data_IF_627812159476
#
_entry.id   IF_627812159476
#
_cell.length_a   1.000
_cell.length_b   1.000
_cell.length_c   1.000
_cell.angle_alpha   90.00
_cell.angle_beta   90.00
_cell.angle_gamma   90.00
#
_symmetry.space_group_name_H-M   'P 1'
#
loop_
_entity.id
_entity.type
_entity.pdbx_description
1 polymer ?
#
# COMPACT_ATOMS: atom_id res chain seq x y z
N UNK A 1 2.60 -6.85 8.09
CA UNK A 1 2.04 -5.53 9.28
C UNK A 1 2.57 -4.62 8.87
N UNK A 2 4.03 -3.91 8.42
CA UNK A 2 4.22 -2.44 7.71
C UNK A 2 3.26 -2.34 6.15
N UNK A 3 3.54 -3.59 6.07
CA UNK A 3 2.44 -3.83 4.74
C UNK A 3 0.86 -3.41 5.01
N UNK A 4 0.35 -3.53 5.64
CA UNK A 4 -1.41 -3.63 6.16
C UNK A 4 -1.06 -2.38 7.17
N UNK A 5 -0.56 -1.71 7.52
CA UNK A 5 -0.29 -0.11 7.92
C UNK A 5 0.08 0.76 6.96
N UNK A 6 0.72 0.94 6.07
CA UNK A 6 0.38 1.15 5.15
C UNK A 6 -0.68 1.27 4.12
N UNK A 7 -1.11 -0.02 3.71
CA UNK A 7 -2.50 -0.13 2.94
C UNK A 7 -3.24 0.63 3.43
N UNK A 8 -3.71 0.47 4.64
CA UNK A 8 -4.57 1.68 6.08
C UNK A 8 -4.50 2.97 5.15
N UNK A 9 -3.17 3.06 5.85
CA UNK A 9 -3.22 4.70 5.15
C UNK A 9 -3.35 5.37 3.91
N UNK A 10 -2.94 4.22 2.99
CA UNK A 10 -3.04 4.49 1.25
C UNK A 10 -4.28 4.64 1.38
N UNK A 11 -5.17 3.84 1.59
CA UNK A 11 -6.61 3.53 1.54
C UNK A 11 -7.52 5.02 2.01
N UNK A 12 -7.03 5.63 3.21
CA UNK A 12 -7.73 6.77 3.83
C UNK A 12 -7.07 7.50 2.56
N UNK A 13 -6.38 7.72 2.40
CA UNK A 13 -5.35 9.28 1.54
C UNK A 13 -6.32 9.24 -0.06
N UNK A 14 -6.31 8.07 -0.67
CA UNK A 14 -7.30 8.05 -1.28
C UNK A 14 -8.78 7.96 -1.41
N UNK A 15 -9.32 8.09 -0.25
CA UNK A 15 -10.35 8.95 -0.29
C UNK A 15 -10.72 10.46 -0.68
N UNK A 16 -9.46 11.05 -0.69
CA UNK A 16 -8.86 12.52 -1.02
C UNK A 16 -9.27 12.71 -2.42
N UNK A 17 -9.08 11.92 -3.56
CA UNK A 17 -9.27 11.97 -4.61
C UNK A 17 -11.20 11.58 -5.23
N UNK A 18 -11.90 10.73 -4.26
CA UNK A 18 -13.10 11.14 -4.78
C UNK A 18 -13.99 12.40 -5.13
N UNK A 19 -14.67 12.08 -6.01
CA UNK A 19 -14.91 13.45 -6.80
C UNK A 19 -16.51 13.47 -5.58
N UNK A 20 -16.13 14.15 -4.27
CA UNK A 20 -17.24 14.31 -3.32
C UNK A 20 -17.23 15.44 -2.91
N UNK A 21 -17.71 16.43 -2.57
CA UNK A 21 -17.83 17.77 -1.80
C UNK A 21 -17.48 17.09 -0.02
N UNK A 22 -16.37 17.62 0.55
CA UNK A 22 -16.02 17.20 1.66
C UNK A 22 -16.07 18.49 2.11
N UNK A 23 -16.39 18.49 3.52
CA UNK A 23 -16.30 19.56 4.40
C UNK A 23 -15.06 19.84 5.27
N UNK A 24 -14.97 20.87 5.44
CA UNK A 24 -13.14 21.45 6.17
C UNK A 24 -12.90 20.51 6.60
N UNK A 25 -13.13 19.88 7.79
CA UNK A 25 -13.07 19.74 8.86
C UNK A 25 -12.84 17.75 8.31
N UNK A 26 -13.65 17.27 7.47
CA UNK A 26 -13.01 15.73 7.41
C UNK A 26 -12.30 16.17 5.98
N UNK A 27 -12.36 17.01 5.27
CA UNK A 27 -10.92 17.14 4.42
C UNK A 27 -9.59 17.42 5.24
N UNK A 28 -9.58 17.98 6.02
CA UNK A 28 -8.44 18.73 6.81
C UNK A 28 -7.74 17.05 7.58
N UNK A 29 -8.61 16.24 8.00
CA UNK A 29 -8.36 15.31 8.46
C UNK A 29 -7.75 13.82 7.54
N UNK A 30 -8.37 13.84 6.76
CA UNK A 30 -8.26 13.23 5.56
C UNK A 30 -6.53 13.66 4.95
N UNK A 31 -6.77 15.23 4.61
CA UNK A 31 -4.82 15.61 3.87
C UNK A 31 -3.97 15.60 5.56
N UNK A 32 -4.45 15.26 6.82
CA UNK A 32 -3.39 14.83 7.42
C UNK A 32 -2.74 13.74 7.33
N UNK A 33 -3.51 12.44 6.69
CA UNK A 33 -2.78 11.14 6.22
C UNK A 33 -2.28 11.45 5.25
N UNK A 34 -2.24 12.62 4.20
CA UNK A 34 -1.56 12.59 3.35
C UNK A 34 -0.21 12.20 3.34
N UNK A 35 0.42 12.34 4.32
CA UNK A 35 2.03 12.75 4.72
C UNK A 35 2.03 11.11 4.74
N UNK A 36 1.28 10.19 4.53
CA UNK A 36 1.85 8.87 4.54
C UNK A 36 1.88 8.56 2.82
N UNK A 37 1.83 9.46 2.28
CA UNK A 37 3.18 9.27 0.97
C UNK A 37 4.09 9.51 1.18
N UNK A 38 4.87 10.12 1.98
CA UNK A 38 6.63 10.22 2.40
C UNK A 38 6.86 11.35 0.75
N UNK A 39 5.93 12.15 0.47
CA UNK A 39 6.78 13.40 -0.50
C UNK A 39 7.48 14.20 0.11
N UNK A 40 9.05 13.83 0.51
CA UNK A 40 10.13 14.29 0.55
C UNK A 40 10.59 15.42 -0.58
N UNK A 41 10.23 14.98 -1.80
CA UNK A 41 10.69 15.37 -3.15
C UNK A 41 9.65 15.68 -4.10
N UNK A 42 9.37 17.23 -3.80
CA UNK A 42 8.16 17.53 -4.99
C UNK A 42 8.32 17.18 -6.12
N UNK A 43 7.30 16.70 -6.66
CA UNK A 43 7.22 16.62 -7.97
C UNK A 43 7.17 17.63 -9.04
N UNK A 44 7.40 17.73 -10.28
CA UNK A 44 7.21 18.62 -11.34
C UNK A 44 6.04 19.05 -12.15
N UNK A 45 5.33 19.47 -11.64
CA UNK A 45 3.84 19.85 -12.02
C UNK A 45 4.23 21.10 -13.12
N UNK A 46 3.64 20.35 -14.28
CA UNK A 46 2.44 21.30 -15.45
C UNK A 46 1.50 22.45 -15.04
N UNK A 47 1.39 22.88 -15.22
CA UNK A 47 0.20 24.29 -14.64
C UNK A 47 -0.88 23.71 -16.22
N UNK A 48 -0.42 23.29 -17.28
CA UNK A 48 -1.14 23.44 -18.32
C UNK A 48 -1.73 21.29 -18.74
N UNK A 49 -1.40 21.07 -17.62
CA UNK A 49 -1.99 19.71 -17.21
C UNK A 49 -4.05 19.43 -17.12
N UNK A 50 -4.12 18.34 -18.07
CA UNK A 50 -5.57 18.15 -18.30
C UNK A 50 -5.91 16.86 -17.09
N UNK A 51 -5.35 16.84 -15.95
CA UNK A 51 -5.64 15.97 -14.71
C UNK A 51 -7.11 16.13 -14.62
N UNK A 52 -8.03 15.01 -13.91
CA UNK A 52 -9.02 15.45 -13.38
C UNK A 52 -9.29 15.89 -12.10
N UNK A 53 -10.60 17.06 -12.14
CA UNK A 53 -10.68 17.89 -11.57
C UNK A 53 -9.97 17.93 -9.67
N UNK A 54 -10.30 16.50 -9.32
CA UNK A 54 -9.46 16.52 -7.99
C UNK A 54 -8.18 16.06 -7.91
N UNK A 55 -7.86 15.76 -8.54
CA UNK A 55 -6.14 15.75 -9.07
C UNK A 55 -5.55 17.01 -9.13
N UNK A 56 -6.84 17.84 -10.24
CA UNK A 56 -5.85 19.44 -9.89
C UNK A 56 -6.08 19.90 -8.55
N UNK A 57 -7.08 19.77 -8.67
CA UNK A 57 -7.32 20.22 -7.08
C UNK A 57 -6.03 19.99 -5.98
N UNK A 58 -5.51 18.94 -5.52
CA UNK A 58 -4.16 18.62 -5.35
C UNK A 58 -2.73 18.69 -5.73
N UNK A 59 -3.02 19.39 -6.94
CA UNK A 59 -1.75 19.97 -7.84
C UNK A 59 -0.83 18.71 -8.08
N UNK A 60 -1.51 17.28 -8.70
CA UNK A 60 -1.34 16.19 -9.45
C UNK A 60 -1.27 16.24 -10.95
N UNK A 61 -0.23 16.10 -11.43
CA UNK A 61 -0.48 16.25 -13.29
C UNK A 61 -0.48 14.65 -13.66
N UNK A 62 -0.61 15.05 -14.95
CA UNK A 62 -1.36 13.97 -15.73
C UNK A 62 0.03 13.11 -16.79
N UNK A 63 1.61 14.24 -16.60
CA UNK A 63 2.83 13.43 -16.98
C UNK A 63 2.76 12.17 -16.34
N UNK A 64 3.62 11.35 -16.90
CA UNK A 64 3.71 10.12 -16.01
C UNK A 64 5.21 10.00 -15.28
N UNK A 65 6.11 11.15 -15.41
CA UNK A 65 7.17 11.27 -15.12
C UNK A 65 7.03 12.21 -13.68
N UNK A 66 6.10 13.63 -14.01
CA UNK A 66 6.00 14.24 -12.77
C UNK A 66 5.46 13.32 -11.68
N UNK A 67 4.72 12.11 -11.15
CA UNK A 67 4.20 11.51 -10.39
C UNK A 67 5.17 10.17 -10.25
N UNK A 68 6.10 9.93 -10.51
CA UNK A 68 6.94 8.56 -10.58
C UNK A 68 8.59 9.03 -10.09
N UNK A 69 8.91 10.50 -10.02
CA UNK A 69 10.29 10.80 -9.48
C UNK A 69 10.61 9.99 -8.04
N UNK A 70 9.54 10.10 -7.14
CA UNK A 70 9.58 9.86 -5.68
C UNK A 70 9.96 8.10 -5.70
N UNK A 71 8.97 7.56 -6.39
CA UNK A 71 9.27 5.95 -6.65
C UNK A 71 10.52 5.82 -7.11
N UNK A 72 10.51 6.30 -7.96
CA UNK A 72 12.52 6.01 -8.84
C UNK A 72 13.18 6.24 -7.62
N UNK A 73 13.47 7.52 -6.96
CA UNK A 73 14.15 7.70 -6.10
C UNK A 73 14.26 6.59 -5.09
N UNK A 74 13.13 5.87 -4.73
CA UNK A 74 13.25 4.89 -3.80
C UNK A 74 13.56 4.26 -3.99
N UNK A 75 13.15 3.28 -5.16
CA UNK A 75 13.47 1.90 -5.87
C UNK A 75 14.94 2.39 -6.09
N UNK A 76 15.68 3.15 -6.50
CA UNK A 76 17.19 3.30 -6.66
C UNK A 76 17.82 3.90 -5.95
N UNK A 77 17.82 4.36 -4.33
CA UNK A 77 17.93 4.33 -3.22
C UNK A 77 18.44 3.05 -2.35
N UNK A 78 16.93 1.91 -2.68
CA UNK A 78 16.89 0.50 -2.17
C UNK A 78 18.53 0.30 -3.38
N UNK A 79 18.29 0.16 -4.28
CA UNK A 79 19.51 -0.49 -5.24
C UNK A 79 20.75 -0.30 -4.94
N UNK A 80 20.97 1.09 -4.46
CA UNK A 80 22.18 1.89 -4.23
C UNK A 80 22.67 1.09 -2.30
N UNK A 81 21.95 0.72 -1.67
CA UNK A 81 22.26 0.25 -0.64
C UNK A 81 22.48 -1.01 -0.64
N UNK A 82 21.28 -1.75 -1.07
CA UNK A 82 21.89 -3.36 -2.25
C UNK A 82 23.37 -3.28 -2.69
N UNK A 83 23.60 -2.68 -3.33
CA UNK A 83 25.11 -2.36 -3.84
C UNK A 83 25.94 -2.23 -2.40
N UNK A 84 26.15 -1.32 -1.85
CA UNK A 84 27.24 -1.09 -1.04
C UNK A 84 26.93 -2.76 0.20
N UNK A 85 25.88 -2.88 0.50
CA UNK A 85 25.61 -4.04 1.40
C UNK A 85 26.61 -5.06 0.62
N UNK A 86 26.39 -5.34 -0.19
CA UNK A 86 27.32 -6.18 -1.07
C UNK A 86 28.79 -6.04 -1.24
N UNK A 87 28.96 -4.89 -1.63
CA UNK A 87 30.49 -4.84 -1.12
C UNK A 87 31.19 -5.23 0.04
N UNK A 88 30.51 -4.11 1.28
CA UNK A 88 30.77 -4.60 2.73
C UNK A 88 30.83 -5.93 2.98
N UNK A 89 29.55 -6.76 2.37
CA UNK A 89 29.75 -8.09 3.05
C UNK A 89 30.79 -8.95 2.62
N UNK A 90 31.26 -8.97 1.00
CA UNK A 90 32.52 -9.21 0.76
C UNK A 90 33.81 -9.20 1.10
N UNK A 91 33.79 -7.83 1.74
CA UNK A 91 35.10 -7.53 2.38
C UNK A 91 35.10 -7.90 3.71
N UNK A 92 34.18 -7.94 4.59
CA UNK A 92 34.09 -8.35 6.26
C UNK A 92 33.42 -9.73 6.23
N UNK A 93 33.43 -10.64 5.67
CA UNK A 93 32.83 -11.87 5.34
C UNK A 93 33.27 -12.65 6.98
N UNK A 94 33.80 -12.21 7.72
CA UNK A 94 34.24 -13.19 8.54
C UNK A 94 33.66 -12.41 9.84
N UNK A 95 33.75 -11.51 10.02
CA UNK A 95 32.63 -10.04 10.81
C UNK A 95 31.57 -10.63 11.44
N UNK A 96 31.49 -10.45 12.61
CA UNK A 96 29.94 -10.95 13.51
C UNK A 96 29.24 -9.57 14.06
N UNK A 97 29.64 -8.41 13.55
CA UNK A 97 29.17 -7.22 13.79
C UNK A 97 27.39 -6.90 13.40
N UNK A 98 26.75 -6.72 14.20
CA UNK A 98 25.21 -6.06 14.26
C UNK A 98 25.26 -5.58 12.87
N UNK A 99 25.81 -4.16 12.90
CA UNK A 99 25.63 -3.30 11.24
C UNK A 99 26.00 -4.59 10.19
N UNK A 100 26.62 -5.50 9.74
CA UNK A 100 27.45 -6.31 8.98
C UNK A 100 26.06 -8.08 8.70
N UNK A 101 26.10 -8.19 10.00
CA UNK A 101 24.63 -9.34 9.85
C UNK A 101 23.45 -8.63 9.69
N UNK A 102 23.03 -7.06 9.94
CA UNK A 102 21.89 -6.84 9.09
C UNK A 102 21.88 -6.31 7.75
N UNK A 103 23.32 -5.60 6.95
CA UNK A 103 23.98 -5.55 5.67
C UNK A 103 23.42 -7.38 5.23
N UNK A 104 24.28 -8.46 5.85
CA UNK A 104 23.82 -9.64 4.83
C UNK A 104 22.58 -10.32 4.52
N UNK A 105 21.74 -9.48 5.64
CA UNK A 105 20.13 -9.90 5.74
C UNK A 105 19.48 -8.88 4.91
N UNK A 106 19.69 -7.93 4.42
CA UNK A 106 19.79 -7.32 3.58
C UNK A 106 20.11 -7.64 2.02
N UNK A 107 21.22 -8.10 2.04
CA UNK A 107 21.75 -8.16 0.56
C UNK A 107 20.67 -10.24 -0.02
N UNK A 108 20.75 -10.83 1.30
CA UNK A 108 20.22 -12.29 1.25
C UNK A 108 18.90 -11.60 0.41
N UNK A 109 17.92 -10.87 1.62
CA UNK A 109 16.42 -11.25 1.22
C UNK A 109 15.96 -10.03 0.09
N UNK A 110 16.85 -9.64 -0.65
CA UNK A 110 16.67 -8.20 -1.86
C UNK A 110 15.59 -8.41 -2.36
N UNK A 111 15.88 -9.53 -3.34
CA UNK A 111 15.33 -9.76 -4.14
C UNK A 111 13.52 -10.34 -4.47
N UNK A 112 13.55 -11.02 -3.05
CA UNK A 112 12.16 -11.62 -2.64
C UNK A 112 11.28 -10.91 -1.43
N UNK A 113 11.95 -10.41 -1.00
CA UNK A 113 11.48 -9.65 0.25
C UNK A 113 11.35 -7.97 0.34
N UNK A 114 12.60 -7.78 -0.09
CA UNK A 114 12.88 -5.67 -0.82
C UNK A 114 11.54 -4.87 -1.58
N UNK A 115 12.33 -6.11 -2.79
CA UNK A 115 12.11 -5.76 -4.15
C UNK A 115 10.09 -6.12 -3.85
N UNK A 116 9.23 -7.24 -3.54
CA UNK A 116 8.34 -7.04 -3.27
C UNK A 116 7.63 -6.24 -2.44
N UNK A 117 8.57 -5.52 -1.19
CA UNK A 117 7.91 -5.32 -0.03
C UNK A 117 7.78 -3.81 -0.57
N UNK A 118 8.66 -3.08 -1.38
CA UNK A 118 9.14 -2.23 -2.37
C UNK A 118 8.20 -1.79 -2.97
N UNK A 119 7.60 -3.00 -4.15
CA UNK A 119 6.59 -2.79 -4.99
C UNK A 119 4.97 -2.78 -4.43
N UNK A 120 4.55 -3.33 -3.15
CA UNK A 120 3.45 -2.87 -2.47
C UNK A 120 3.46 -1.60 -1.90
N UNK A 121 4.66 -1.13 -1.55
CA UNK A 121 4.34 0.16 -1.26
C UNK A 121 4.41 1.16 -2.40
N UNK A 122 5.08 1.25 -3.18
CA UNK A 122 5.02 2.16 -4.21
C UNK A 122 3.93 2.31 -5.01
N UNK A 123 3.10 0.94 -4.95
CA UNK A 123 2.36 0.01 -6.24
C UNK A 123 1.37 1.24 -6.91
N UNK A 124 0.67 1.98 -5.67
CA UNK A 124 -0.51 3.05 -6.30
C UNK A 124 -0.07 4.17 -6.97
N UNK A 125 1.42 4.69 -6.31
CA UNK A 125 1.82 5.56 -7.04
C UNK A 125 2.28 5.29 -8.79
N UNK A 126 2.68 4.33 -8.99
CA UNK A 126 3.06 3.26 -10.06
C UNK A 126 1.71 3.61 -10.71
N UNK A 127 0.78 2.93 -10.49
CA UNK A 127 -0.52 2.62 -10.94
C UNK A 127 -1.28 4.01 -11.58
N UNK A 128 -1.21 4.99 -10.67
CA UNK A 128 -1.65 6.27 -10.49
C UNK A 128 -1.25 7.17 -11.88
N UNK A 129 0.35 7.26 -11.50
CA UNK A 129 1.17 7.43 -12.83
C UNK A 129 0.54 7.22 -14.49
N UNK A 130 0.44 5.41 -14.45
CA UNK A 130 0.05 4.88 -15.37
C UNK A 130 -1.38 5.30 -16.42
N UNK A 131 -2.21 5.41 -15.29
CA UNK A 131 -3.46 5.83 -15.37
C UNK A 131 -4.09 6.95 -15.80
N UNK A 132 -3.25 8.13 -14.82
CA UNK A 132 -2.97 9.50 -15.26
C UNK A 132 -2.93 9.82 -17.15
N UNK A 133 -1.38 9.30 -17.58
CA UNK A 133 -0.90 9.18 -18.19
C UNK A 133 -1.85 8.93 -19.91
N UNK A 134 -2.60 7.52 -19.34
CA UNK A 134 -3.49 7.18 -19.98
C UNK A 134 -4.83 8.26 -20.15
N UNK A 135 -5.67 8.97 -18.95
CA UNK A 135 -6.34 9.98 -19.00
C UNK A 135 -5.93 10.73 -20.19
N UNK A 136 -4.81 11.41 -20.61
CA UNK A 136 -4.65 12.86 -21.12
C UNK A 136 -4.59 12.56 -22.38
N UNK A 137 -4.32 11.15 -22.76
CA UNK A 137 -4.01 10.55 -24.07
C UNK A 137 -4.42 10.97 -25.52
N UNK A 138 -5.72 11.58 -25.12
CA UNK A 138 -6.73 12.46 -26.35
C UNK A 138 -5.61 13.25 -27.08
N UNK A 139 -4.97 13.95 -27.10
CA UNK A 139 -4.36 14.95 -27.78
C UNK A 139 -3.20 14.78 -28.08
N UNK A 140 -2.52 13.38 -28.60
CA UNK A 140 -1.48 12.89 -29.10
C UNK A 140 -0.13 14.00 -29.32
N UNK A 141 0.62 14.72 -28.36
CA UNK A 141 1.86 15.08 -28.56
C UNK A 141 3.06 14.53 -27.97
N UNK A 142 3.84 14.39 -29.48
CA UNK A 142 5.28 14.03 -28.76
C UNK A 142 5.56 13.54 -27.95
N UNK A 143 5.86 14.43 -26.51
CA UNK A 143 6.18 14.08 -25.19
C UNK A 143 4.95 13.10 -24.80
N UNK A 144 3.90 13.13 -24.93
CA UNK A 144 2.53 12.74 -24.82
C UNK A 144 2.93 10.94 -25.02
N UNK A 145 3.47 11.15 -26.59
CA UNK A 145 3.85 9.48 -27.41
C UNK A 145 5.02 9.00 -26.33
N UNK A 146 5.76 9.43 -25.76
CA UNK A 146 6.93 8.85 -25.20
C UNK A 146 5.86 8.79 -23.97
N UNK A 147 5.55 9.37 -23.08
CA UNK A 147 5.07 9.26 -21.52
C UNK A 147 4.01 7.67 -22.07
N UNK A 148 2.77 7.41 -23.15
CA UNK A 148 2.41 6.47 -23.43
C UNK A 148 2.93 5.13 -23.28
N UNK A 149 4.49 4.99 -23.93
CA UNK A 149 5.52 3.89 -24.08
C UNK A 149 6.03 3.55 -23.15
N UNK A 150 6.52 5.03 -22.26
CA UNK A 150 6.68 4.48 -21.21
C UNK A 150 5.62 4.09 -19.57
N UNK A 151 4.20 4.44 -20.08
CA UNK A 151 3.41 4.27 -18.96
C UNK A 151 2.53 2.34 -19.00
N UNK A 152 3.10 2.02 -20.65
CA UNK A 152 3.12 0.42 -20.95
C UNK A 152 4.21 -0.39 -20.60
N UNK A 153 5.61 0.21 -20.34
CA UNK A 153 6.79 -0.36 -20.32
C UNK A 153 6.50 -0.60 -18.56
N UNK A 154 5.52 0.44 -17.90
CA UNK A 154 5.86 0.42 -16.07
C UNK A 154 4.07 -0.74 -15.68
N UNK A 155 3.43 -0.50 -16.79
CA UNK A 155 1.96 -1.72 -16.85
C UNK A 155 2.62 -3.17 -16.55
N UNK A 156 3.85 -3.65 -17.85
CA UNK A 156 4.07 -4.98 -17.50
C UNK A 156 5.04 -5.02 -16.65
N UNK A 157 5.53 -3.99 -16.16
CA UNK A 157 6.48 -4.06 -14.61
C UNK A 157 5.59 -4.24 -13.56
N UNK A 158 4.14 -3.72 -13.34
CA UNK A 158 3.21 -3.79 -12.59
C UNK A 158 2.88 -5.43 -12.31
N UNK A 159 2.45 -6.32 -13.84
CA UNK A 159 2.10 -7.16 -14.12
C UNK A 159 3.32 -8.29 -13.80
N UNK A 160 4.60 -7.62 -14.09
CA UNK A 160 5.53 -9.07 -13.45
C UNK A 160 5.97 -8.70 -11.85
N UNK A 161 5.96 -7.51 -10.95
CA UNK A 161 5.34 -7.31 -9.93
C UNK A 161 4.55 -8.32 -9.24
N UNK A 162 3.33 -8.17 -9.48
CA UNK A 162 2.02 -8.99 -9.48
C UNK A 162 2.51 -10.87 -9.41
N UNK A 163 3.31 -11.32 -10.49
CA UNK A 163 3.54 -12.35 -11.11
C UNK A 163 4.42 -12.69 -10.02
N UNK A 164 5.42 -11.79 -9.44
CA UNK A 164 6.55 -12.13 -8.44
C UNK A 164 5.89 -12.57 -6.98
N UNK A 165 4.84 -11.67 -6.59
CA UNK A 165 4.24 -11.70 -5.62
C UNK A 165 3.70 -13.10 -5.29
N UNK A 166 3.10 -13.51 -6.32
CA UNK A 166 2.34 -15.02 -6.54
C UNK A 166 3.69 -16.13 -6.34
N UNK A 167 4.75 -15.80 -7.00
CA UNK A 167 5.66 -16.47 -7.11
C UNK A 167 6.58 -16.94 -5.88
N UNK A 168 6.86 -15.61 -5.11
CA UNK A 168 7.35 -15.52 -3.81
C UNK A 168 6.82 -16.50 -2.56
N UNK A 169 5.67 -16.53 -2.92
CA UNK A 169 4.78 -17.44 -2.28
C UNK A 169 5.13 -19.01 -2.14
N UNK A 170 5.10 -19.36 -3.60
CA UNK A 170 5.40 -20.65 -3.98
C UNK A 170 6.77 -21.52 -4.13
N UNK A 171 7.43 -20.50 -3.80
CA UNK A 171 9.30 -20.70 -3.97
C UNK A 171 9.52 -21.10 -2.23
N UNK A 172 9.13 -20.62 -1.69
CA UNK A 172 9.05 -21.08 -0.17
C UNK A 172 8.27 -22.48 -0.10
N UNK A 173 7.29 -22.96 -0.72
CA UNK A 173 6.56 -24.34 -0.81
C UNK A 173 7.68 -25.02 -1.38
N UNK A 174 8.12 -24.79 -2.97
CA UNK A 174 9.02 -25.89 -3.34
C UNK A 174 10.86 -25.96 -3.01
N UNK A 175 11.09 -25.10 -1.94
CA UNK A 175 12.41 -25.60 -1.66
C UNK A 175 12.49 -25.98 -0.04
N UNK A 176 10.87 -26.28 0.50
CA UNK A 176 11.07 -27.21 1.46
C UNK A 176 9.94 -28.31 1.41
N UNK A 177 9.36 -28.73 0.13
CA UNK A 177 9.22 -29.48 -0.22
C UNK A 177 9.78 -30.80 -0.82
N UNK A 178 10.81 -30.08 -1.61
CA UNK A 178 11.31 -30.99 -2.58
C UNK A 178 12.85 -31.70 -1.68
N UNK A 179 13.36 -31.32 -0.18
CA UNK A 179 14.74 -31.43 0.34
C UNK A 179 14.19 -32.44 1.66
N UNK A 180 14.58 -33.69 1.67
CA UNK A 180 13.78 -33.94 3.03
C UNK A 180 15.21 -34.59 3.74
N UNK A 181 16.53 -33.89 3.17
CA UNK A 181 17.47 -33.79 4.79
C UNK A 181 17.57 -33.04 5.21
N UNK A 182 16.97 -31.37 4.61
CA UNK A 182 17.00 -30.34 4.91
C UNK A 182 15.59 -30.24 6.29
N UNK A 183 14.73 -30.52 6.01
CA UNK A 183 13.30 -30.79 6.70
C UNK A 183 13.89 -31.62 7.89
N UNK A 184 14.38 -32.89 7.64
CA UNK A 184 14.75 -33.48 8.85
C UNK A 184 15.84 -32.84 9.50
N UNK A 185 16.72 -31.94 9.64
CA UNK A 185 17.70 -31.43 10.26
C UNK A 185 16.98 -29.71 11.03
N UNK A 186 16.24 -29.44 9.74
CA UNK A 186 15.94 -28.11 10.34
C UNK A 186 14.21 -27.87 10.42
N UNK A 187 13.50 -28.91 10.43
CA UNK A 187 11.85 -29.49 10.58
C UNK A 187 11.22 -28.29 11.75
N UNK A 188 11.90 -28.11 13.17
CA UNK A 188 11.29 -27.93 14.26
C UNK A 188 11.14 -26.50 13.90
N UNK A 189 12.71 -25.47 13.05
CA UNK A 189 12.37 -24.36 12.97
C UNK A 189 11.86 -23.99 11.99
N UNK A 190 11.14 -24.92 10.62
CA UNK A 190 10.06 -24.22 9.90
C UNK A 190 8.51 -24.84 10.33
N UNK A 191 8.43 -25.23 11.73
CA UNK A 191 7.35 -25.95 12.01
C UNK A 191 5.74 -24.51 12.10
N UNK A 192 6.80 -23.44 11.68
CA UNK A 192 5.28 -22.68 11.38
C UNK A 192 5.54 -22.19 9.92
N UNK A 193 5.95 -22.64 9.40
CA UNK A 193 5.88 -22.44 7.65
C UNK A 193 5.15 -23.12 6.94
N UNK A 194 4.02 -23.75 7.66
CA UNK A 194 2.73 -23.84 6.79
C UNK A 194 2.15 -22.51 5.75
N UNK A 195 1.90 -22.87 4.52
CA UNK A 195 1.54 -22.31 3.65
C UNK A 195 0.61 -21.33 3.60
N UNK A 196 1.41 -19.87 4.00
CA UNK A 196 0.64 -18.63 4.03
C UNK A 196 0.23 -18.80 2.53
N UNK A 197 -0.43 -19.62 1.76
CA UNK A 197 -1.37 -19.57 0.50
C UNK A 197 -2.75 -18.60 0.56
N UNK A 198 -3.31 -18.56 2.07
CA UNK A 198 -4.06 -17.20 2.41
C UNK A 198 -3.75 -15.89 2.25
N UNK A 199 -2.34 -15.96 3.25
CA UNK A 199 -1.95 -14.51 2.79
C UNK A 199 -1.42 -14.21 1.46
N UNK A 200 -0.80 -15.23 0.43
CA UNK A 200 -0.53 -15.02 -0.63
C UNK A 200 -1.95 -14.23 -1.68
N UNK A 201 -2.96 -15.07 -1.50
CA UNK A 201 -4.39 -14.80 -1.92
C UNK A 201 -4.85 -13.18 -1.63
N UNK A 202 -4.31 -12.96 0.00
CA UNK A 202 -4.82 -11.68 0.66
C UNK A 202 -4.08 -10.69 -0.20
N UNK A 203 -2.82 -10.91 -0.39
CA UNK A 203 -2.13 -9.93 -0.92
C UNK A 203 -2.04 -9.51 -2.10
N UNK A 204 -2.38 -10.17 -2.81
CA UNK A 204 -3.08 -10.37 -4.44
C UNK A 204 -4.42 -9.50 -4.51
N UNK A 205 -5.20 -9.74 -3.66
CA UNK A 205 -6.60 -8.85 -3.98
C UNK A 205 -6.06 -7.60 -3.33
N UNK A 206 -5.19 -7.11 -2.24
CA UNK A 206 -4.62 -5.95 -2.30
C UNK A 206 -4.41 -5.22 -3.16
N UNK A 207 -3.88 -5.94 -3.99
CA UNK A 207 -3.26 -5.06 -5.27
C UNK A 207 -4.20 -4.91 -6.51
N UNK A 208 -5.43 -5.99 -6.62
CA UNK A 208 -6.08 -5.92 -6.88
C UNK A 208 -7.58 -4.88 -6.86
N UNK A 209 -7.60 -4.96 -5.99
CA UNK A 209 -8.13 -3.71 -5.13
C UNK A 209 -7.85 -2.57 -5.47
N UNK A 210 -6.08 -2.39 -5.00
CA UNK A 210 -5.62 -1.22 -5.52
C UNK A 210 -5.70 -0.46 -7.05
N UNK A 211 -5.40 -1.95 -7.54
CA UNK A 211 -5.83 -1.23 -9.22
C UNK A 211 -6.89 -0.88 -9.43
N UNK A 212 -8.21 -1.48 -8.98
CA UNK A 212 -9.75 -1.01 -9.51
C UNK A 212 -9.62 0.03 -8.47
N UNK A 213 -9.72 0.12 -7.58
CA UNK A 213 -9.76 1.75 -6.55
C UNK A 213 -8.99 3.09 -7.70
N UNK A 214 -7.60 2.61 -7.82
CA UNK A 214 -7.18 3.93 -8.59
C UNK A 214 -7.27 4.05 -10.27
N UNK A 215 -7.96 3.06 -10.38
CA UNK A 215 -8.87 3.05 -11.93
C UNK A 215 -10.01 3.81 -11.84
N UNK A 216 -10.63 3.78 -11.28
CA UNK A 216 -12.19 4.43 -11.12
C UNK A 216 -11.80 6.10 -10.38
N UNK A 217 -10.70 5.67 -9.35
CA UNK A 217 -10.89 7.34 -9.34
C UNK A 217 -9.63 8.47 -10.24
N UNK A 218 -8.91 7.21 -11.55
CA UNK A 218 -9.02 8.28 -12.54
C UNK A 218 -9.94 8.59 -14.15
N UNK A 219 -10.66 7.49 -13.76
CA UNK A 219 -11.40 7.68 -15.02
C UNK A 219 -13.20 7.78 -14.69
N UNK A 220 -13.45 7.24 -13.81
CA UNK A 220 -14.92 7.38 -13.38
C UNK A 220 -15.40 8.65 -12.56
N UNK A 221 -14.52 10.14 -12.64
CA UNK A 221 -14.73 11.38 -11.74
C UNK A 221 -16.12 11.89 -12.27
N UNK A 222 -16.75 11.75 -13.40
CA UNK A 222 -18.41 12.04 -14.23
C UNK A 222 -19.34 11.27 -13.02
N UNK A 223 -19.06 10.32 -12.13
CA UNK A 223 -20.43 9.83 -11.50
C UNK A 223 -19.29 9.46 -10.31
N UNK A 224 -19.76 10.46 -9.05
CA UNK A 224 -18.97 9.92 -8.21
C UNK A 224 -19.44 9.39 -6.93
N UNK A 225 -21.14 9.15 -7.50
CA UNK A 225 -21.85 8.11 -6.57
C UNK A 225 -21.02 6.49 -7.21
N UNK A 226 -21.28 6.73 -8.29
CA UNK A 226 -20.69 4.95 -8.50
C UNK A 226 -19.18 4.82 -8.53
N UNK A 227 -18.07 5.56 -8.51
CA UNK A 227 -17.00 5.84 -7.95
C UNK A 227 -16.93 5.52 -6.84
N UNK A 228 -17.24 6.59 -5.78
CA UNK A 228 -17.70 5.85 -4.49
C UNK A 228 -18.28 4.02 -4.51
N UNK A 229 -19.19 4.12 -4.77
CA UNK A 229 -20.01 2.65 -4.69
C UNK A 229 -18.83 1.75 -5.02
N UNK A 230 -18.14 1.69 -5.60
CA UNK A 230 -17.47 0.41 -6.58
C UNK A 230 -16.13 0.33 -5.63
N UNK A 231 -15.37 1.62 -4.98
CA UNK A 231 -14.39 1.54 -4.32
C UNK A 231 -14.61 0.69 -2.63
N UNK A 232 -15.99 1.30 -2.25
CA UNK A 232 -16.92 0.73 -1.38
C UNK A 232 -16.90 -0.86 -1.13
N UNK A 233 -17.50 -1.12 -3.01
CA UNK A 233 -17.72 -2.43 -2.50
C UNK A 233 -16.22 -3.43 -3.03
N UNK A 234 -14.98 -2.99 -3.13
CA UNK A 234 -14.01 -3.52 -3.51
C UNK A 234 -13.27 -3.63 -1.77
N UNK A 235 -12.94 -2.76 -0.78
CA UNK A 235 -13.08 -3.20 0.72
C UNK A 235 -13.80 -3.78 1.50
N UNK A 236 -15.48 -4.35 0.81
CA UNK A 236 -16.23 -5.22 0.88
C UNK A 236 -15.83 -6.03 0.69
N UNK A 237 -15.34 -6.84 -0.31
CA UNK A 237 -15.27 -7.84 -1.09
C UNK A 237 -14.07 -8.33 -0.24
N UNK A 238 -12.91 -7.30 0.13
CA UNK A 238 -11.50 -7.84 0.74
C UNK A 238 -12.14 -8.13 1.98
N UNK A 239 -12.93 -7.46 3.05
CA UNK A 239 -13.42 -7.83 4.23
C UNK A 239 -14.12 -9.13 4.14
N UNK A 240 -15.02 -9.39 3.38
CA UNK A 240 -15.73 -11.07 3.22
C UNK A 240 -14.44 -12.39 2.87
N UNK A 241 -13.76 -11.34 2.30
CA UNK A 241 -12.42 -12.62 2.23
C UNK A 241 -11.53 -13.09 3.34
N UNK A 242 -11.30 -12.01 3.63
CA UNK A 242 -10.56 -11.56 5.06
C UNK A 242 -11.37 -12.58 6.34
N UNK A 243 -12.67 -12.22 6.62
CA UNK A 243 -13.47 -12.80 7.21
C UNK A 243 -13.24 -14.65 7.04
N UNK A 244 -13.52 -14.94 5.48
CA UNK A 244 -13.78 -16.42 5.22
C UNK A 244 -11.96 -17.39 5.31
N UNK A 245 -11.08 -16.43 5.31
CA UNK A 245 -9.44 -17.44 5.24
C UNK A 245 -8.74 -17.17 6.15
N UNK A 246 -9.21 -16.22 6.97
CA UNK A 246 -8.32 -15.47 8.12
C UNK A 246 -6.75 -15.91 7.98
N UNK A 247 -6.01 -14.79 7.57
CA UNK A 247 -5.09 -14.86 6.95
C UNK A 247 -3.92 -14.58 7.60
N UNK A 248 -4.49 -13.96 9.06
CA UNK A 248 -3.66 -13.54 10.07
C UNK A 248 -3.32 -14.51 11.45
N UNK A 249 -1.86 -14.89 11.95
CA UNK A 249 -1.75 -15.75 13.04
C UNK A 249 -2.29 -15.38 14.42
N UNK A 250 -2.43 -14.40 14.58
CA UNK A 250 -2.66 -14.11 15.74
C UNK A 250 -4.21 -13.55 15.98
N UNK A 251 -5.25 -14.06 16.62
CA UNK A 251 -6.68 -13.69 16.94
C UNK A 251 -6.73 -12.26 17.06
N UNK A 252 -5.84 -11.15 17.94
CA UNK A 252 -5.84 -10.19 18.06
C UNK A 252 -5.50 -9.44 16.64
N UNK A 253 -4.74 -9.83 15.97
CA UNK A 253 -4.29 -9.16 14.44
C UNK A 253 -5.76 -9.27 13.41
N UNK A 254 -5.93 -10.39 13.96
CA UNK A 254 -7.28 -10.58 12.76
C UNK A 254 -8.37 -9.50 13.04
N UNK A 255 -8.68 -9.48 14.36
CA UNK A 255 -10.00 -9.11 15.03
C UNK A 255 -9.48 -7.05 14.50
N UNK A 256 -7.89 -6.86 14.91
CA UNK A 256 -7.90 -5.57 14.79
C UNK A 256 -7.92 -5.23 12.89
N UNK A 257 -7.04 -5.77 12.50
CA UNK A 257 -7.24 -5.67 10.88
C UNK A 257 -9.13 -5.81 10.05
N UNK A 258 -9.82 -6.74 11.15
CA UNK A 258 -11.44 -6.66 10.50
C UNK A 258 -12.20 -5.62 11.49
N UNK A 259 -11.68 -4.95 12.65
CA UNK A 259 -12.52 -3.86 12.76
C UNK A 259 -12.09 -2.53 11.95
N UNK A 260 -10.71 -2.23 11.77
CA UNK A 260 -10.43 -1.04 11.10
C UNK A 260 -10.90 -1.16 9.45
N UNK A 261 -11.05 -2.39 8.91
CA UNK A 261 -11.97 -2.75 7.48
C UNK A 261 -13.67 -2.49 7.74
N UNK A 262 -14.17 -2.63 8.38
CA UNK A 262 -15.25 -2.38 9.46
C UNK A 262 -15.36 -0.88 8.97
N UNK A 263 -14.74 -0.46 10.26
CA UNK A 263 -14.77 1.42 10.28
C UNK A 263 -14.22 1.65 8.74
N UNK A 264 -13.82 1.72 7.88
CA UNK A 264 -13.46 2.06 7.03
C UNK A 264 -14.67 1.77 5.77
N UNK A 265 -15.62 1.07 5.91
CA UNK A 265 -16.31 0.91 5.04
C UNK A 265 -17.75 1.54 5.25
N UNK A 266 -18.07 1.70 7.01
CA UNK A 266 -18.64 2.25 7.80
C UNK A 266 -18.62 4.00 6.88
N UNK A 267 -17.16 4.41 7.08
CA UNK A 267 -16.84 5.55 6.61
C UNK A 267 -17.04 6.05 4.98
N UNK A 268 -16.94 5.33 4.15
CA UNK A 268 -17.30 4.80 2.67
C UNK A 268 -18.75 5.11 2.60
N UNK A 269 -19.19 4.19 2.94
CA UNK A 269 -20.92 4.12 3.19
C UNK A 269 -21.32 5.73 3.29
N UNK A 270 -21.31 6.30 4.75
CA UNK A 270 -21.30 8.09 4.87
C UNK A 270 -20.77 8.71 3.68
N UNK A 271 -19.40 8.32 3.15
CA UNK A 271 -19.22 9.43 1.74
C UNK A 271 -20.01 8.80 0.79
N UNK A 272 -20.55 8.20 0.68
CA UNK A 272 -21.73 7.75 -0.51
C UNK A 272 -22.84 8.58 -0.24
N UNK A 273 -23.45 8.48 1.32
CA UNK A 273 -24.02 9.54 1.43
C UNK A 273 -24.25 11.06 1.00
N UNK A 274 -22.90 11.72 1.19
CA UNK A 274 -22.39 12.83 1.12
C UNK A 274 -22.21 12.79 -0.54
N UNK A 275 -22.08 12.25 -1.25
CA UNK A 275 -22.14 11.87 -2.56
C UNK A 275 -23.15 12.14 -3.15
N UNK A 276 -24.19 11.42 -2.58
CA UNK A 276 -25.81 11.65 -3.41
C UNK A 276 -26.46 12.75 -3.00
N UNK A 277 -25.93 13.45 -1.50
CA UNK A 277 -26.62 14.87 -1.74
C UNK A 277 -25.62 15.77 -2.09
N UNK A 278 -24.61 16.00 -2.61
CA UNK A 278 -24.40 16.73 -3.29
C UNK A 278 -25.17 16.68 -5.33
N UNK A 279 -25.52 15.21 -5.24
CA UNK A 279 -26.45 15.31 -7.08
C UNK A 279 -27.67 15.56 -6.28
N UNK A 280 -28.03 16.13 -5.07
CA UNK A 280 -29.53 15.79 -5.12
C UNK A 280 -29.97 17.19 -4.09
N UNK A 281 -28.93 17.36 -3.08
CA UNK A 281 -29.16 18.79 -2.46
C UNK A 281 -30.30 18.44 -1.17
N UNK A 282 -30.64 17.52 -0.80
CA UNK A 282 -31.82 17.38 -0.32
C UNK A 282 -31.00 17.07 1.74
N UNK A 283 -29.71 17.63 1.83
CA UNK A 283 -29.37 17.32 3.62
C UNK A 283 -29.48 18.65 4.12
N UNK A 284 -30.05 19.11 5.05
CA UNK A 284 -29.27 20.25 5.45
C UNK A 284 -27.36 19.84 6.04
N UNK A 285 -27.26 21.88 6.09
CA UNK A 285 -25.97 21.75 6.81
C UNK A 285 -25.39 20.94 7.68
N UNK A 286 -26.24 21.20 8.52
CA UNK A 286 -25.88 20.21 10.05
C UNK A 286 -25.93 19.01 9.59
N UNK A 287 -26.94 18.44 9.16
CA UNK A 287 -26.78 16.91 9.42
C UNK A 287 -25.25 16.30 8.40
N UNK A 288 -24.77 17.13 7.21
CA UNK A 288 -24.01 17.16 6.89
C UNK A 288 -22.25 17.16 7.50
N UNK A 289 -22.51 18.13 8.34
CA UNK A 289 -21.24 18.53 9.47
C UNK A 289 -21.52 17.39 10.27
N UNK A 290 -22.17 16.75 11.24
CA UNK A 290 -22.26 15.49 11.82
C UNK A 290 -21.93 14.62 11.31
N UNK A 291 -22.15 13.85 9.48
CA UNK A 291 -21.91 12.73 9.33
C UNK A 291 -20.24 13.45 8.80
N UNK A 292 -19.51 14.54 8.40
CA UNK A 292 -18.33 14.77 7.79
C UNK A 292 -17.47 14.51 9.32
N UNK A 293 -17.88 14.77 10.28
CA UNK A 293 -17.50 14.79 11.69
C UNK A 293 -17.44 13.24 11.98
N UNK A 294 -18.48 12.86 11.90
CA UNK A 294 -18.48 11.28 12.18
C UNK A 294 -17.57 10.19 11.30
N UNK A 295 -17.39 10.94 9.98
CA UNK A 295 -16.24 10.07 8.98
C UNK A 295 -15.04 10.36 9.39
N UNK A 296 -14.46 11.74 10.43
CA UNK A 296 -13.14 12.01 10.02
C UNK A 296 -12.88 11.51 11.79
N UNK A 297 -13.92 11.18 12.64
CA UNK A 297 -13.48 10.49 14.03
C UNK A 297 -13.45 8.93 13.76
N UNK A 298 -13.69 8.44 12.74
CA UNK A 298 -13.47 6.70 12.11
C UNK A 298 -12.62 6.58 12.04
N UNK A 299 -12.02 7.54 10.88
CA UNK A 299 -10.53 7.35 10.58
C UNK A 299 -9.54 7.56 11.37
N UNK A 300 -9.78 8.73 12.12
CA UNK A 300 -8.92 8.35 13.55
C UNK A 300 -8.71 7.87 14.44
N UNK A 301 -9.93 6.70 14.57
CA UNK A 301 -10.09 5.88 15.56
C UNK A 301 -9.24 4.78 14.43
N UNK A 302 -9.33 4.27 13.62
CA UNK A 302 -8.54 3.34 12.43
C UNK A 302 -6.89 3.85 12.51
N UNK A 303 -6.67 5.06 12.68
CA UNK A 303 -5.36 5.84 12.32
C UNK A 303 -4.49 5.24 13.78
N UNK A 304 -5.47 5.60 14.90
CA UNK A 304 -4.26 5.62 16.50
C UNK A 304 -4.31 4.00 16.70
N UNK A 305 -5.54 2.79 16.26
CA UNK A 305 -5.44 1.82 16.35
C UNK A 305 -4.17 0.96 15.81
N UNK A 306 -3.93 1.83 14.72
CA UNK A 306 -2.91 1.33 13.85
C UNK A 306 -1.70 1.58 14.23
N UNK A 307 -1.41 2.70 14.66
CA UNK A 307 -0.13 3.60 15.23
C UNK A 307 0.04 2.19 16.45
N UNK A 308 -0.82 2.71 17.40
CA UNK A 308 -0.48 1.53 18.48
C UNK A 308 -0.18 0.35 18.53
N UNK A 309 -0.96 -0.19 17.58
CA UNK A 309 -0.57 -1.81 17.26
C UNK A 309 1.37 -1.47 16.65
N UNK A 310 1.64 -0.73 15.84
CA UNK A 310 3.14 -0.71 15.25
C UNK A 310 4.10 -0.51 16.65
N UNK A 311 3.32 0.36 17.21
CA UNK A 311 4.94 1.05 18.36
C UNK A 311 4.54 -0.53 19.40
N UNK A 312 3.38 -1.22 20.01
CA UNK A 312 3.58 -2.52 20.40
C UNK A 312 4.18 -3.36 19.35
N UNK A 313 3.77 -4.23 18.72
CA UNK A 313 5.11 -5.22 17.93
C UNK A 313 6.29 -5.23 17.32
N UNK A 314 6.98 -3.09 17.54
CA UNK A 314 8.01 -3.39 17.13
C UNK A 314 8.54 -3.29 18.88
N UNK A 315 7.93 -2.97 19.50
CA UNK A 315 8.21 -3.09 21.23
C UNK A 315 8.46 -4.60 21.64
N UNK A 316 7.58 -5.45 21.40
CA UNK A 316 7.87 -6.81 21.56
C UNK A 316 8.44 -7.52 20.44
N UNK A 317 9.21 -6.84 19.27
CA UNK A 317 9.62 -7.56 18.58
C UNK A 317 11.51 -6.89 19.10
N UNK A 318 11.88 -6.17 19.77
CA UNK A 318 12.96 -5.67 20.43
C UNK A 318 12.99 -5.91 21.70
N UNK A 319 12.26 -6.53 22.52
CA UNK A 319 11.94 -6.88 23.66
C UNK A 319 12.58 -8.69 23.14
N UNK A 320 11.82 -9.23 22.68
CA UNK A 320 12.31 -10.46 22.20
C UNK A 320 14.01 -10.52 21.60
N UNK A 321 14.35 -9.69 20.77
CA UNK A 321 16.02 -9.70 20.57
C UNK A 321 16.96 -9.39 21.72
N UNK A 322 16.43 -8.79 22.85
CA UNK A 322 17.11 -8.40 24.05
C UNK A 322 17.45 -9.29 24.68
N UNK A 323 16.22 -10.25 25.09
CA UNK A 323 16.19 -11.26 25.97
C UNK A 323 16.85 -12.37 25.69
N UNK A 324 16.91 -12.78 24.38
CA UNK A 324 17.37 -14.16 23.25
C UNK A 324 19.15 -13.72 23.63
N UNK A 325 19.02 -12.29 23.17
CA UNK A 325 20.55 -12.42 23.48
C UNK A 325 21.18 -12.31 24.90
N UNK A 326 20.36 -11.95 26.07
CA UNK A 326 20.96 -12.36 27.65
C UNK A 326 20.76 -14.25 27.57
N UNK A 327 20.24 -15.09 26.98
CA UNK A 327 20.42 -16.18 27.54
C UNK A 327 21.07 -16.87 26.66
N UNK A 328 22.33 -15.92 25.88
CA UNK A 328 23.52 -17.05 25.52
C UNK A 328 24.76 -16.59 26.25
N UNK A 329 24.20 -15.74 27.28
CA UNK A 329 25.80 -15.74 27.75
C UNK A 329 25.66 -16.15 29.39
N UNK A 330 25.33 -17.18 29.32
CA UNK A 330 24.96 -18.10 30.51
C UNK A 330 25.55 -19.70 30.20
#
# INVERSE_FOLDING_TARGET
MLVSFFDILQLTNYLLYLNVQYQSILYNIIKLFDFANFEFIPNISNNNSNSPFKFRMEKIDTFIYSNLIQSVVIWVFSFLVYIISKLIVRKFIHSKNFLIEALRSYQTEYFFQVIVGLGFLTYCDLLLSVFLQFYDSANMTTSQLVGVISAIILLLGIIRLNILTLQSTRIQTYQLIYNDKIKSLYGYLYSGIEMNQKKAIMNLLFLFRKTIVIQQLVFNQSNPINQAYICCLCVGIEFTVMLILRPYKSQYEQRLHLASRFLMISSMILIIVLAINDSISNISSSIQNLISIFVAVQLLVIYFTQVCYLVFQLYQTLRRRYVLNDSKLV
#
